data_IF_953837841769
#
_entry.id   IF_953837841769
#
_cell.length_a   1.000
_cell.length_b   1.000
_cell.length_c   1.000
_cell.angle_alpha   90.00
_cell.angle_beta   90.00
_cell.angle_gamma   90.00
#
_symmetry.space_group_name_H-M   'P 1'
#
loop_
_entity.id
_entity.type
_entity.pdbx_description
1 polymer ?
#
# COMPACT_ATOMS: atom_id res chain seq x y z
N UNK A 1 -11.23 -24.96 16.77
CA UNK A 1 -11.17 -23.66 17.59
C UNK A 1 -10.27 -22.31 16.00
N UNK A 2 -10.66 -21.91 15.95
CA UNK A 2 -9.22 -21.08 14.74
C UNK A 2 -8.49 -20.77 15.79
N UNK A 3 -6.88 -21.11 14.97
CA UNK A 3 -5.97 -20.77 15.39
C UNK A 3 -6.14 -19.39 15.47
N UNK A 4 -6.21 -18.55 15.39
CA UNK A 4 -5.80 -16.94 15.27
C UNK A 4 -6.60 -16.70 17.08
N UNK A 5 -7.96 -16.97 16.86
CA UNK A 5 -8.53 -16.65 18.75
C UNK A 5 -7.49 -17.50 19.29
N UNK A 6 -7.05 -18.45 19.25
CA UNK A 6 -6.08 -19.38 20.07
C UNK A 6 -4.71 -18.35 20.54
N UNK A 7 -3.91 -17.78 19.63
CA UNK A 7 -3.13 -16.62 19.85
C UNK A 7 -3.53 -15.73 20.32
N UNK A 8 -4.73 -14.77 20.19
CA UNK A 8 -5.17 -13.72 20.72
C UNK A 8 -5.35 -14.05 22.33
N UNK A 9 -6.01 -15.33 22.49
CA UNK A 9 -6.29 -15.89 24.17
C UNK A 9 -5.04 -15.77 24.93
N UNK A 10 -4.24 -16.57 23.86
CA UNK A 10 -2.61 -16.74 24.69
C UNK A 10 -1.62 -15.23 24.47
N UNK A 11 -1.75 -14.48 23.91
CA UNK A 11 -0.92 -13.27 23.75
C UNK A 11 -1.54 -11.82 23.84
N UNK A 12 -2.80 -11.75 24.06
CA UNK A 12 -3.79 -10.83 24.55
C UNK A 12 -4.53 -11.25 25.54
N UNK A 13 -4.54 -11.54 26.57
CA UNK A 13 -5.48 -11.68 27.38
C UNK A 13 -6.40 -10.87 27.61
N UNK A 14 -5.66 -9.40 27.92
CA UNK A 14 -6.34 -8.08 28.22
C UNK A 14 -6.53 -7.00 27.05
N UNK A 15 -6.74 -7.66 25.86
CA UNK A 15 -6.92 -7.07 24.40
C UNK A 15 -5.26 -6.81 24.08
N UNK A 16 -5.50 -6.03 23.03
CA UNK A 16 -4.42 -5.47 22.08
C UNK A 16 -4.09 -4.16 22.10
N UNK A 17 -2.72 -3.87 22.92
CA UNK A 17 -2.59 -2.60 22.43
C UNK A 17 -2.82 -1.96 21.37
N UNK A 18 -3.11 -0.32 21.47
CA UNK A 18 -3.25 0.43 20.70
C UNK A 18 -1.92 1.40 20.35
N UNK A 19 -1.64 2.22 19.38
CA UNK A 19 -0.26 2.90 19.52
C UNK A 19 -0.41 3.81 17.98
N UNK A 20 -0.35 4.89 18.31
CA UNK A 20 0.02 5.80 16.74
C UNK A 20 1.01 4.88 15.72
N UNK A 21 0.92 5.60 14.54
CA UNK A 21 1.29 4.93 13.13
C UNK A 21 3.03 5.39 13.65
N UNK A 22 3.36 6.90 13.66
CA UNK A 22 4.86 7.39 14.33
C UNK A 22 5.59 6.47 15.62
N UNK A 23 4.73 5.93 15.93
CA UNK A 23 5.01 5.45 17.26
C UNK A 23 6.17 4.10 17.11
N UNK A 24 5.32 3.37 15.98
CA UNK A 24 5.58 1.87 15.49
C UNK A 24 6.33 1.93 14.74
N UNK A 25 6.47 2.64 13.46
CA UNK A 25 6.74 2.96 11.75
C UNK A 25 7.66 3.55 11.73
N UNK A 26 8.95 3.18 11.03
CA UNK A 26 9.72 4.48 10.12
C UNK A 26 9.64 5.07 8.95
N UNK A 27 9.19 6.51 9.30
CA UNK A 27 8.98 7.05 8.11
C UNK A 27 9.71 6.89 7.13
N UNK A 28 9.84 6.95 5.88
CA UNK A 28 10.77 7.01 4.48
C UNK A 28 10.32 8.40 4.12
N UNK A 29 11.67 8.93 3.32
CA UNK A 29 11.69 10.24 2.77
C UNK A 29 11.44 10.02 1.04
N UNK A 30 10.94 10.31 0.53
CA UNK A 30 10.56 11.08 -1.14
C UNK A 30 12.02 11.07 -1.46
N UNK A 31 12.04 11.33 -2.74
CA UNK A 31 12.62 12.20 -3.66
C UNK A 31 12.38 13.97 -4.45
N UNK A 32 13.04 14.25 -4.25
CA UNK A 32 12.40 15.87 -5.30
C UNK A 32 12.25 16.19 -6.09
N UNK A 33 11.58 15.42 -6.92
CA UNK A 33 11.17 15.07 -8.14
C UNK A 33 10.56 15.81 -8.81
N UNK A 34 10.15 16.65 -9.84
CA UNK A 34 8.98 17.42 -10.68
C UNK A 34 7.99 16.40 -11.47
N UNK A 35 7.11 16.11 -11.89
CA UNK A 35 6.66 16.10 -12.96
C UNK A 35 7.12 15.73 -14.13
N UNK A 36 7.13 17.44 -14.47
CA UNK A 36 8.13 17.29 -16.43
C UNK A 36 9.40 16.67 -15.91
N UNK A 37 10.28 15.95 -14.94
CA UNK A 37 11.23 15.45 -14.86
C UNK A 37 11.05 14.04 -14.83
N UNK A 38 9.91 13.47 -13.90
CA UNK A 38 9.32 12.03 -14.23
C UNK A 38 9.09 11.48 -15.78
N UNK A 39 8.44 12.96 -16.48
CA UNK A 39 8.49 12.55 -18.07
C UNK A 39 9.12 12.22 -18.91
N UNK A 40 10.13 12.94 -18.27
CA UNK A 40 11.99 12.79 -19.25
C UNK A 40 12.24 11.57 -19.15
N UNK A 41 12.17 11.21 -17.52
CA UNK A 41 13.16 9.56 -17.49
C UNK A 41 12.53 8.57 -17.43
N UNK A 42 10.80 8.66 -17.88
CA UNK A 42 10.35 7.73 -17.81
C UNK A 42 10.72 7.04 -19.01
N UNK A 43 10.97 5.33 -18.57
CA UNK A 43 11.56 4.18 -19.31
C UNK A 43 10.67 2.85 -19.26
N UNK A 44 10.44 2.07 -19.97
CA UNK A 44 9.72 0.47 -19.84
C UNK A 44 10.51 -0.14 -19.11
N UNK A 45 11.48 -0.24 -19.19
CA UNK A 45 12.81 -1.17 -18.98
C UNK A 45 13.50 -0.45 -17.37
N UNK A 46 12.94 0.26 -17.12
CA UNK A 46 13.38 1.03 -15.27
C UNK A 46 13.12 0.17 -14.61
N UNK A 47 14.33 0.11 -13.89
CA UNK A 47 14.79 -0.81 -12.59
C UNK A 47 13.76 -0.42 -11.14
N UNK A 48 13.44 1.28 -11.12
CA UNK A 48 12.95 1.97 -9.85
C UNK A 48 11.67 2.21 -10.32
N UNK A 49 10.71 1.61 -9.44
CA UNK A 49 9.36 2.47 -9.82
C UNK A 49 8.99 4.20 -8.93
N UNK A 50 8.49 4.82 -9.68
CA UNK A 50 8.77 6.42 -9.21
C UNK A 50 7.67 6.52 -9.12
N UNK A 51 6.23 6.64 -7.82
CA UNK A 51 4.69 7.09 -7.69
C UNK A 51 4.93 8.11 -7.49
N UNK A 52 3.50 9.06 -7.38
CA UNK A 52 3.78 10.26 -7.75
C UNK A 52 2.14 10.33 -7.29
N UNK A 53 1.49 11.55 -6.97
CA UNK A 53 -0.08 11.99 -6.46
C UNK A 53 -1.14 11.70 -7.91
N UNK A 54 -2.01 11.34 -7.52
CA UNK A 54 -2.84 10.77 -8.70
C UNK A 54 -2.68 9.48 -8.85
N UNK A 55 -2.40 8.84 -8.55
CA UNK A 55 -1.99 7.18 -8.99
C UNK A 55 -0.98 7.69 -10.34
N UNK A 56 -0.33 8.48 -10.34
CA UNK A 56 0.94 8.37 -11.15
C UNK A 56 1.73 7.75 -10.99
N UNK A 57 2.42 6.44 -11.76
CA UNK A 57 3.62 5.69 -11.56
C UNK A 57 4.02 5.37 -12.70
N UNK A 58 5.80 5.52 -13.09
CA UNK A 58 6.59 5.41 -14.06
C UNK A 58 7.43 4.57 -13.45
N UNK A 59 8.35 4.00 -14.53
CA UNK A 59 9.36 3.20 -13.83
C UNK A 59 10.73 3.86 -14.81
N UNK A 60 11.85 4.00 -14.30
CA UNK A 60 13.38 4.76 -14.84
C UNK A 60 13.97 4.38 -14.55
N UNK A 61 15.77 4.33 -14.70
CA UNK A 61 16.68 4.41 -14.58
C UNK A 61 17.07 4.83 -13.21
N UNK A 62 17.85 4.02 -12.34
CA UNK A 62 18.11 4.89 -10.98
C UNK A 62 19.54 6.14 -11.53
N UNK A 63 19.92 5.93 -12.48
CA UNK A 63 20.91 6.81 -12.76
C UNK A 63 20.37 8.32 -13.21
N UNK A 64 19.26 8.31 -13.59
CA UNK A 64 18.75 9.29 -14.56
C UNK A 64 17.55 9.74 -13.15
N UNK A 65 17.67 8.88 -12.13
CA UNK A 65 17.15 10.16 -10.91
C UNK A 65 17.47 11.09 -9.99
N UNK A 66 17.40 12.66 -10.06
CA UNK A 66 18.51 13.13 -9.45
C UNK A 66 18.14 13.30 -7.98
N UNK A 67 19.23 13.04 -7.44
CA UNK A 67 19.05 13.28 -5.75
C UNK A 67 18.17 12.00 -4.80
N UNK A 68 18.31 11.08 -6.01
CA UNK A 68 17.15 10.00 -5.31
C UNK A 68 17.66 9.11 -4.08
N UNK A 69 16.18 9.22 -3.47
CA UNK A 69 16.52 8.34 -2.33
C UNK A 69 15.10 7.20 -2.57
N UNK A 70 16.20 6.12 -2.90
CA UNK A 70 15.41 4.69 -3.03
C UNK A 70 15.55 4.14 -1.80
N UNK A 71 13.96 3.48 -1.89
CA UNK A 71 14.13 2.71 -1.01
C UNK A 71 14.07 0.64 -1.36
N UNK A 72 14.32 -0.06 -0.78
CA UNK A 72 14.95 -1.08 -0.99
C UNK A 72 14.31 -2.18 -0.08
N UNK A 73 13.24 -1.41 1.01
CA UNK A 73 12.41 -2.52 1.03
C UNK A 73 11.53 -2.80 1.17
N UNK A 74 10.41 -3.33 1.61
CA UNK A 74 8.63 -3.31 1.80
C UNK A 74 8.55 -2.09 2.78
N UNK A 75 7.50 -1.75 1.68
CA UNK A 75 7.10 -0.33 2.73
C UNK A 75 5.64 -0.26 2.39
N UNK A 76 5.10 0.43 3.10
CA UNK A 76 3.74 1.06 2.67
C UNK A 76 3.31 2.65 2.61
N UNK A 77 2.88 2.70 1.19
CA UNK A 77 3.24 4.02 0.38
C UNK A 77 1.30 4.49 0.69
N UNK A 78 1.39 5.64 1.23
CA UNK A 78 0.11 6.74 1.70
C UNK A 78 0.09 7.90 0.59
N UNK A 79 -0.79 7.79 -0.76
CA UNK A 79 -1.10 8.48 -1.75
C UNK A 79 -1.78 9.60 -0.95
N UNK A 80 -1.33 10.64 -0.58
CA UNK A 80 -1.64 11.70 0.03
C UNK A 80 -2.71 12.78 -0.61
N UNK A 81 -2.87 12.96 -2.30
CA UNK A 81 -3.59 13.77 -3.00
C UNK A 81 -3.87 13.30 -3.96
N UNK A 82 -5.35 13.47 -3.98
CA UNK A 82 -6.03 13.41 -5.53
C UNK A 82 -7.04 11.97 -4.94
N UNK A 83 -6.91 11.02 -5.63
CA UNK A 83 -7.49 9.66 -4.84
C UNK A 83 -6.55 8.96 -3.84
N UNK A 84 -7.04 9.21 -2.32
CA UNK A 84 -5.80 9.01 -1.32
C UNK A 84 -6.45 7.33 -1.22
N UNK A 85 -5.41 6.65 -1.19
CA UNK A 85 -5.28 5.11 -1.44
C UNK A 85 -3.66 5.64 -0.52
N UNK A 86 -4.05 3.55 -0.07
CA UNK A 86 -2.82 3.10 0.53
C UNK A 86 -2.22 1.67 -0.46
N UNK A 87 -0.77 1.88 -0.54
CA UNK A 87 -0.25 0.79 -1.46
C UNK A 87 0.76 0.29 -0.83
N UNK A 88 0.61 -1.38 -0.74
CA UNK A 88 1.92 -1.75 -0.35
C UNK A 88 3.29 -2.17 -1.68
N UNK A 89 4.28 -2.23 -1.10
CA UNK A 89 5.45 -2.59 -2.41
C UNK A 89 6.55 -2.84 -1.73
N UNK A 90 7.15 -3.67 -2.48
CA UNK A 90 8.41 -4.48 -2.00
C UNK A 90 9.67 -4.60 -3.04
N UNK A 91 9.40 -3.89 -4.05
CA UNK A 91 10.75 -3.80 -4.99
C UNK A 91 11.25 -2.51 -4.47
N UNK A 92 12.85 -2.20 -5.77
CA UNK A 92 13.25 -1.17 -5.58
C UNK A 92 12.07 0.17 -5.56
N UNK A 93 11.77 1.11 -5.09
CA UNK A 93 11.32 2.46 -6.15
C UNK A 93 11.33 3.10 -5.05
N UNK A 94 10.89 4.99 -5.54
CA UNK A 94 10.95 5.99 -4.87
C UNK A 94 9.89 6.73 -5.08
N UNK A 95 9.64 7.96 -4.53
CA UNK A 95 8.20 8.92 -4.20
C UNK A 95 8.21 10.44 -4.38
N UNK A 96 7.37 11.00 -5.24
CA UNK A 96 7.23 12.22 -4.98
C UNK A 96 7.03 13.18 -3.16
N UNK A 97 7.72 14.00 -3.17
CA UNK A 97 7.54 14.84 -1.50
C UNK A 97 6.01 14.82 -1.17
N UNK A 98 4.70 14.92 -1.82
CA UNK A 98 3.59 14.79 -1.73
C UNK A 98 3.52 13.92 -0.77
N UNK A 99 4.09 12.74 -1.11
CA UNK A 99 3.42 11.32 -0.33
C UNK A 99 4.74 10.91 0.42
N UNK A 100 4.11 9.97 1.70
CA UNK A 100 5.07 8.99 2.02
C UNK A 100 4.86 7.98 2.41
N UNK A 101 5.75 6.77 2.81
CA UNK A 101 5.96 5.93 3.21
C UNK A 101 6.27 5.18 4.98
N UNK A 102 5.77 4.42 5.08
CA UNK A 102 6.55 3.76 6.53
C UNK A 102 6.83 1.90 6.38
N UNK A 103 8.13 1.84 6.85
CA UNK A 103 8.64 0.72 6.86
C UNK A 103 8.91 0.19 8.25
N UNK A 104 9.08 -1.05 8.76
CA UNK A 104 9.70 -1.84 10.00
C UNK A 104 10.86 -2.53 9.58
N UNK A 105 11.45 -3.29 10.50
CA UNK A 105 12.66 -3.60 10.58
C UNK A 105 11.71 -5.71 10.53
N UNK A 106 10.83 -5.76 10.58
CA UNK A 106 9.84 -6.44 10.65
C UNK A 106 8.89 -6.56 9.42
N UNK A 107 9.36 -7.09 8.34
CA UNK A 107 8.67 -7.21 7.16
C UNK A 107 7.22 -7.48 7.55
N UNK A 108 6.80 -8.58 8.05
CA UNK A 108 5.40 -8.97 8.54
C UNK A 108 4.62 -7.64 8.52
N UNK A 109 5.29 -7.34 9.93
CA UNK A 109 4.44 -5.74 10.58
C UNK A 109 4.27 -4.54 9.21
N UNK A 110 5.19 -4.55 8.52
CA UNK A 110 5.01 -4.08 7.14
C UNK A 110 3.61 -3.96 6.59
N UNK A 111 3.58 -5.42 6.43
CA UNK A 111 2.43 -5.93 5.37
C UNK A 111 1.05 -6.02 6.37
N UNK A 112 0.99 -6.27 7.74
CA UNK A 112 -0.05 -5.84 8.51
C UNK A 112 -0.16 -4.33 8.80
N UNK A 113 0.52 -3.62 8.91
CA UNK A 113 0.17 -1.52 8.84
C UNK A 113 -0.59 -1.74 7.34
N UNK A 114 -0.09 -2.73 6.14
CA UNK A 114 -1.03 -2.63 5.07
C UNK A 114 -2.20 -2.78 5.16
N UNK A 115 -2.18 -3.80 5.80
CA UNK A 115 -3.81 -4.20 6.02
C UNK A 115 -4.61 -3.39 7.04
N UNK A 116 -4.19 -3.34 7.92
CA UNK A 116 -5.00 -2.09 8.96
C UNK A 116 -5.05 -0.59 8.21
N UNK A 117 -4.18 0.17 7.58
CA UNK A 117 -4.53 1.35 6.81
C UNK A 117 -5.25 0.90 5.87
N UNK A 118 -5.07 0.21 4.99
CA UNK A 118 -6.52 -0.35 3.80
C UNK A 118 -7.25 -0.58 4.01
N UNK A 119 -8.38 -1.23 5.48
CA UNK A 119 -9.13 -1.44 6.14
C UNK A 119 -9.75 -0.47 6.57
N UNK A 120 -9.10 0.75 6.87
CA UNK A 120 -9.39 1.90 7.42
C UNK A 120 -9.54 3.13 6.39
N UNK A 121 -9.25 2.91 4.88
CA UNK A 121 -9.46 3.91 3.74
C UNK A 121 -10.08 4.55 3.64
N UNK A 122 -11.56 4.57 4.38
CA UNK A 122 -12.57 5.74 4.41
C UNK A 122 -12.15 6.59 5.34
N UNK A 123 -11.86 5.99 6.55
CA UNK A 123 -11.40 7.45 7.32
C UNK A 123 -10.65 8.41 6.94
N UNK A 124 -9.20 7.43 6.41
CA UNK A 124 -8.99 8.74 5.59
C UNK A 124 -9.19 9.53 4.84
N UNK A 125 -10.55 9.11 3.85
CA UNK A 125 -10.89 9.65 3.00
C UNK A 125 -11.96 10.85 3.22
N UNK A 126 -12.31 10.49 4.68
CA UNK A 126 -14.01 11.21 5.28
C UNK A 126 -12.46 12.05 6.03
N UNK A 127 -11.06 12.48 6.43
CA UNK A 127 -10.10 13.55 6.49
C UNK A 127 -9.58 14.17 5.98
N UNK A 128 -10.12 13.49 4.55
CA UNK A 128 -9.73 14.63 3.51
C UNK A 128 -9.96 16.02 3.44
N UNK A 129 -9.48 16.99 3.64
CA UNK A 129 -9.69 18.57 3.00
C UNK A 129 -9.87 19.26 1.60
N UNK A 130 -10.37 19.90 0.74
CA UNK A 130 -10.70 20.19 -0.67
C UNK A 130 -11.67 20.51 -0.89
N UNK A 131 -12.80 21.53 -0.68
CA UNK A 131 -13.66 21.61 -1.22
C UNK A 131 -13.22 21.83 -2.77
N UNK A 132 -13.64 21.76 -3.63
CA UNK A 132 -13.41 22.08 -5.27
C UNK A 132 -12.11 21.51 -5.49
N UNK A 133 -11.02 21.55 -4.97
CA UNK A 133 -9.85 21.41 -4.89
C UNK A 133 -9.37 19.26 -5.20
N UNK A 134 -8.43 18.96 -5.72
CA UNK A 134 -8.29 17.66 -5.39
C UNK A 134 -8.52 17.36 -3.68
N UNK A 135 -8.72 16.30 -3.16
CA UNK A 135 -8.75 15.51 -1.55
C UNK A 135 -7.72 15.65 -1.50
N UNK A 136 -7.10 16.33 0.06
CA UNK A 136 -6.04 15.92 0.42
C UNK A 136 -5.70 15.76 1.49
N UNK A 137 -4.79 14.86 2.40
CA UNK A 137 -4.85 14.60 3.52
C UNK A 137 -3.06 14.69 3.88
N UNK A 138 -3.59 15.47 5.44
CA UNK A 138 -1.54 16.04 5.90
C UNK A 138 -1.27 14.35 6.29
N UNK A 139 0.07 14.82 6.64
CA UNK A 139 0.83 13.44 7.25
C UNK A 139 0.18 13.34 8.27
N UNK A 140 -0.31 14.00 9.72
CA UNK A 140 -0.87 13.74 10.61
C UNK A 140 -1.25 13.07 10.88
N UNK A 141 -2.48 13.13 9.81
CA UNK A 141 -3.62 12.40 9.70
C UNK A 141 -3.40 10.66 9.58
N UNK A 142 -2.43 10.46 8.68
CA UNK A 142 -1.51 9.35 8.87
C UNK A 142 -0.63 8.84 10.50
N UNK A 143 0.26 9.49 10.74
CA UNK A 143 1.10 9.24 11.96
C UNK A 143 0.36 9.35 13.46
N UNK A 144 -0.98 10.45 13.24
CA UNK A 144 -1.20 9.92 14.34
C UNK A 144 -2.93 9.17 14.65
N UNK A 145 -3.12 8.22 13.59
CA UNK A 145 -3.78 7.07 13.48
C UNK A 145 -3.64 6.05 14.25
N UNK A 146 -4.50 5.95 15.31
CA UNK A 146 -4.02 4.69 16.09
C UNK A 146 -4.68 3.26 15.88
N UNK A 147 -3.69 2.56 15.89
CA UNK A 147 -3.56 0.99 14.81
C UNK A 147 -3.45 -0.01 16.43
N UNK A 148 -4.22 -1.30 16.11
CA UNK A 148 -3.51 -2.37 17.28
C UNK A 148 -1.98 -2.70 16.90
N UNK A 149 -1.76 -3.01 17.70
CA UNK A 149 -0.16 -3.58 17.48
C UNK A 149 0.21 -4.94 17.96
N UNK A 150 -0.82 -5.92 17.78
CA UNK A 150 -0.79 -7.51 18.44
C UNK A 150 1.08 -7.88 18.78
N UNK A 151 1.37 -8.99 18.77
CA UNK A 151 2.56 -9.33 18.97
C UNK A 151 2.72 -10.13 17.74
N UNK A 152 3.50 -10.29 17.29
CA UNK A 152 4.26 -10.70 15.96
C UNK A 152 3.46 -12.12 15.47
N UNK A 153 3.35 -13.23 16.40
CA UNK A 153 2.72 -14.17 16.15
C UNK A 153 1.32 -14.16 15.78
N UNK A 154 0.46 -13.22 16.36
CA UNK A 154 -0.57 -12.55 15.43
C UNK A 154 -0.80 -11.71 14.11
N UNK A 155 -0.04 -11.12 14.15
CA UNK A 155 0.26 -10.89 12.92
C UNK A 155 0.97 -11.58 11.60
N UNK A 156 1.55 -11.98 11.99
CA UNK A 156 2.03 -13.27 10.52
C UNK A 156 0.49 -13.67 10.49
N UNK A 157 -0.20 -14.41 11.72
CA UNK A 157 -1.63 -15.19 11.09
C UNK A 157 -2.36 -14.27 10.60
N UNK A 158 -2.48 -13.23 11.06
CA UNK A 158 -3.48 -11.92 10.52
C UNK A 158 -3.41 -12.23 9.01
N UNK A 159 -1.54 -11.34 8.63
CA UNK A 159 -0.97 -11.68 7.47
C UNK A 159 -1.56 -12.47 6.41
N UNK A 160 -1.18 -13.73 7.20
CA UNK A 160 -1.70 -15.03 6.30
C UNK A 160 -2.86 -15.65 5.58
N UNK A 161 -3.93 -15.13 6.49
CA UNK A 161 -5.16 -15.46 6.03
C UNK A 161 -5.43 -14.36 4.99
N UNK A 162 -5.27 -13.26 5.16
CA UNK A 162 -5.33 -12.02 4.47
C UNK A 162 -4.49 -12.28 2.76
N UNK A 163 -3.33 -12.31 3.16
CA UNK A 163 -2.95 -13.21 1.93
C UNK A 163 -3.34 -14.18 1.27
N UNK A 164 -3.71 -15.12 1.57
CA UNK A 164 -4.54 -16.20 0.96
C UNK A 164 -6.10 -15.85 0.63
N UNK A 165 -6.51 -15.03 1.35
CA UNK A 165 -7.65 -14.43 0.74
C UNK A 165 -7.46 -13.33 -0.73
N UNK A 166 -6.27 -12.81 -0.55
CA UNK A 166 -6.11 -11.60 -1.96
C UNK A 166 -5.30 -12.88 -3.13
N UNK A 167 -4.92 -14.05 -2.36
CA UNK A 167 -4.37 -14.67 -3.76
C UNK A 167 -5.01 -15.54 -4.45
N UNK A 168 -6.43 -15.83 -3.61
CA UNK A 168 -7.70 -16.93 -4.08
C UNK A 168 -8.46 -15.85 -4.69
N UNK A 169 -8.76 -14.77 -4.31
CA UNK A 169 -9.43 -14.10 -4.83
C UNK A 169 -9.37 -13.53 -6.48
N UNK A 170 -7.76 -12.75 -6.55
CA UNK A 170 -7.21 -12.79 -7.58
C UNK A 170 -7.21 -14.51 -9.02
N UNK A 171 -6.78 -15.66 -8.18
CA UNK A 171 -7.26 -16.80 -8.99
C UNK A 171 -8.43 -16.63 -9.94
N UNK A 172 -9.61 -16.38 -8.56
CA UNK A 172 -10.65 -16.59 -9.40
C UNK A 172 -11.27 -15.53 -10.10
N UNK A 173 -10.74 -14.40 -10.16
CA UNK A 173 -11.18 -12.91 -11.18
C UNK A 173 -10.33 -13.47 -12.66
N UNK A 174 -9.23 -14.17 -12.32
CA UNK A 174 -8.63 -14.16 -13.61
C UNK A 174 -9.61 -15.58 -14.33
N UNK A 175 -10.33 -16.32 -13.77
CA UNK A 175 -10.53 -17.53 -14.49
C UNK A 175 -11.65 -17.19 -15.02
N UNK A 176 -12.98 -16.62 -14.02
CA UNK A 176 -14.09 -15.91 -14.11
C UNK A 176 -13.87 -15.06 -15.63
N UNK A 177 -13.01 -14.03 -15.90
CA UNK A 177 -12.50 -13.01 -16.94
C UNK A 177 -12.47 -14.07 -17.75
N UNK A 178 -11.19 -15.04 -17.92
CA UNK A 178 -11.22 -15.84 -19.15
C UNK A 178 -12.58 -16.73 -19.61
N UNK A 179 -13.02 -16.90 -18.87
CA UNK A 179 -14.87 -17.67 -19.06
C UNK A 179 -15.46 -17.01 -19.85
N UNK A 180 -15.61 -15.48 -19.34
CA UNK A 180 -16.26 -14.44 -19.89
C UNK A 180 -16.14 -14.03 -21.11
N UNK A 181 -14.32 -13.71 -21.55
CA UNK A 181 -14.27 -13.72 -22.82
C UNK A 181 -14.27 -14.64 -23.70
N UNK A 182 -13.97 -16.04 -23.61
CA UNK A 182 -14.34 -17.63 -24.38
C UNK A 182 -15.67 -17.75 -24.49
N UNK A 183 -16.50 -16.97 -23.93
CA UNK A 183 -18.44 -16.80 -24.02
C UNK A 183 -18.67 -16.02 -24.70
N UNK A 184 -17.98 -14.80 -24.57
CA UNK A 184 -18.40 -13.63 -25.59
C UNK A 184 -17.67 -13.98 -27.12
N UNK A 185 -16.48 -14.55 -27.04
CA UNK A 185 -16.49 -15.55 -28.82
C UNK A 185 -17.28 -16.18 -29.09
N UNK A 186 -17.47 -16.93 -28.65
CA UNK A 186 -18.48 -18.02 -28.45
C UNK A 186 -19.78 -17.58 -29.35
N UNK A 187 -20.27 -16.34 -28.47
CA UNK A 187 -21.73 -15.94 -28.77
C UNK A 187 -21.45 -15.12 -30.51
N UNK A 188 -20.62 -14.37 -30.31
CA UNK A 188 -20.40 -13.76 -31.79
C UNK A 188 -19.95 -14.47 -33.24
N UNK A 189 -19.47 -15.93 -33.05
CA UNK A 189 -19.53 -16.90 -33.81
C UNK A 189 -20.53 -17.26 -34.05
N UNK A 190 -21.58 -17.54 -33.18
CA UNK A 190 -23.06 -18.15 -33.52
C UNK A 190 -23.90 -16.99 -33.88
N UNK A 191 -23.85 -16.01 -33.93
CA UNK A 191 -24.24 -15.17 -34.61
C UNK A 191 -24.37 -14.30 -35.85
#
# INVERSE_FOLDING_TARGET
MNRLNELIKEYCPNGVPFRKVKDVYTRLKGTPITASKMKEIASDNGEIKIFAGGKTIIDAHEKDIPKANITRVPAVLVQSRGVIDIEYYDKPFTFKNEMWAYTSEEIVSVKFLYYVLKNSIQTFRDAASGMGALPQISLKVTEEFMLPVPPLEIQREIVHILDSFTLLTAELTAELTAELTARKKQYEFYR
#
